data_IF_619931501592
#
_entry.id   IF_619931501592
#
_cell.length_a   1.000
_cell.length_b   1.000
_cell.length_c   1.000
_cell.angle_alpha   90.00
_cell.angle_beta   90.00
_cell.angle_gamma   90.00
#
_symmetry.space_group_name_H-M   'P 1'
#
loop_
_entity.id
_entity.type
_entity.pdbx_description
1 polymer ?
#
# COMPACT_ATOMS: atom_id res chain seq x y z
N UNK A 1 -17.23 12.65 12.65
CA UNK A 1 -16.77 13.36 12.02
C UNK A 1 -15.15 12.38 10.97
N UNK A 2 -14.99 11.42 11.57
CA UNK A 2 -14.44 10.39 10.98
C UNK A 2 -14.96 9.50 9.87
N UNK A 3 -15.90 8.90 9.78
CA UNK A 3 -16.17 8.27 9.27
C UNK A 3 -16.57 8.53 7.77
N UNK A 4 -16.99 9.94 7.86
CA UNK A 4 -17.85 10.96 6.24
C UNK A 4 -15.88 11.47 5.32
N UNK A 5 -14.52 10.92 6.08
CA UNK A 5 -13.77 11.19 5.92
C UNK A 5 -12.55 9.75 5.61
N UNK A 6 -13.38 8.89 6.03
CA UNK A 6 -12.81 7.27 6.07
C UNK A 6 -13.20 6.89 4.48
N UNK A 7 -14.60 7.08 4.33
CA UNK A 7 -15.34 6.96 2.97
C UNK A 7 -15.22 7.85 1.95
N UNK A 8 -14.41 8.97 2.15
CA UNK A 8 -13.52 10.16 0.92
C UNK A 8 -12.70 9.28 0.67
N UNK A 9 -11.29 8.22 1.73
CA UNK A 9 -10.40 8.16 0.95
C UNK A 9 -10.84 6.63 0.50
N UNK A 10 -11.60 6.38 1.14
CA UNK A 10 -11.93 4.77 -0.19
C UNK A 10 -11.80 4.47 -1.19
N UNK A 11 -13.30 6.21 -1.29
CA UNK A 11 -13.72 6.12 -2.48
C UNK A 11 -12.30 6.56 -3.71
N UNK A 12 -11.20 7.82 -3.33
CA UNK A 12 -10.32 7.62 -3.93
C UNK A 12 -9.48 6.96 -4.19
N UNK A 13 -9.32 5.76 -3.45
CA UNK A 13 -8.73 4.75 -3.96
C UNK A 13 -9.21 3.84 -4.79
N UNK A 14 -10.64 3.64 -4.76
CA UNK A 14 -11.14 3.26 -5.77
C UNK A 14 -10.35 3.93 -7.21
N UNK A 15 -10.78 5.29 -6.82
CA UNK A 15 -10.90 5.74 -8.29
C UNK A 15 -8.95 5.56 -8.81
N UNK A 16 -8.08 5.84 -7.50
CA UNK A 16 -6.68 4.62 -8.12
C UNK A 16 -6.82 3.54 -8.64
N UNK A 17 -7.44 2.49 -8.40
CA UNK A 17 -7.89 1.28 -8.50
C UNK A 17 -8.41 1.37 -9.88
N UNK A 18 -9.22 1.98 -10.17
CA UNK A 18 -10.31 2.51 -11.77
C UNK A 18 -8.97 2.42 -12.45
N UNK A 19 -8.11 3.67 -12.14
CA UNK A 19 -7.37 4.33 -12.83
C UNK A 19 -5.99 3.28 -13.56
N UNK A 20 -5.38 2.73 -12.48
CA UNK A 20 -4.11 1.89 -12.79
C UNK A 20 -4.82 0.89 -13.44
N UNK A 21 -6.15 -0.37 -13.52
CA UNK A 21 -6.70 -1.01 -14.17
C UNK A 21 -6.99 -0.46 -15.72
N UNK A 22 -7.46 1.04 -16.09
CA UNK A 22 -7.29 1.19 -17.62
C UNK A 22 -5.79 1.72 -17.62
N UNK A 23 -4.81 1.64 -17.33
CA UNK A 23 -3.39 1.91 -17.74
C UNK A 23 -2.71 0.59 -17.94
N UNK A 24 -3.46 -0.38 -17.29
CA UNK A 24 -2.98 -2.08 -18.08
C UNK A 24 -3.56 -2.14 -19.15
N UNK A 25 -4.86 -1.94 -19.48
CA UNK A 25 -5.83 -1.89 -20.47
C UNK A 25 -5.10 -0.97 -21.62
N UNK A 26 -5.31 0.15 -21.74
CA UNK A 26 -4.85 1.12 -22.62
C UNK A 26 -3.30 1.31 -23.04
N UNK A 27 -2.45 0.97 -23.91
CA UNK A 27 -0.89 1.34 -23.83
C UNK A 27 -0.91 2.72 -23.28
N UNK A 28 0.05 2.91 -22.29
CA UNK A 28 0.58 3.83 -21.37
C UNK A 28 0.37 5.38 -21.89
N UNK A 29 -0.25 5.88 -21.43
CA UNK A 29 -0.71 7.62 -21.60
C UNK A 29 0.70 8.21 -20.73
N UNK A 30 1.32 9.04 -21.15
CA UNK A 30 2.08 9.56 -20.28
C UNK A 30 1.65 10.64 -19.08
N UNK A 31 0.88 11.12 -19.91
CA UNK A 31 -0.53 12.40 -18.79
C UNK A 31 -1.48 11.86 -18.06
N UNK A 32 -1.92 10.08 -18.32
CA UNK A 32 -2.64 9.43 -17.48
C UNK A 32 -1.64 8.80 -15.55
N UNK A 33 -0.45 8.63 -16.36
CA UNK A 33 0.08 7.70 -15.50
C UNK A 33 0.60 9.35 -14.16
N UNK A 34 1.07 10.62 -14.44
CA UNK A 34 1.34 11.35 -13.63
C UNK A 34 0.25 11.74 -12.88
N UNK A 35 -0.98 11.78 -13.69
CA UNK A 35 -2.15 12.28 -12.87
C UNK A 35 -2.77 10.87 -11.94
N UNK A 36 -2.41 9.36 -12.21
CA UNK A 36 -2.34 8.61 -11.09
C UNK A 36 -1.23 8.82 -9.84
N UNK A 37 -0.01 8.84 -10.25
CA UNK A 37 1.26 9.29 -9.20
C UNK A 37 0.39 10.33 -8.39
N UNK A 38 0.16 11.49 -9.27
CA UNK A 38 -0.27 12.27 -7.88
C UNK A 38 -1.33 12.25 -7.45
N UNK A 39 -2.57 11.79 -7.69
CA UNK A 39 -3.53 10.75 -6.53
C UNK A 39 -2.77 10.42 -5.82
N UNK A 40 -2.14 9.61 -6.16
CA UNK A 40 -1.18 8.50 -4.85
C UNK A 40 -0.95 9.29 -3.79
N UNK A 41 -0.12 10.30 -4.08
CA UNK A 41 0.72 10.95 -3.36
C UNK A 41 -0.17 12.18 -2.07
N UNK A 42 -1.00 12.16 -3.22
CA UNK A 42 -2.19 13.20 -2.64
C UNK A 42 -2.82 12.28 -1.26
N UNK A 43 -3.48 11.29 -1.61
CA UNK A 43 -3.63 9.96 -0.66
C UNK A 43 -2.82 9.19 0.42
N UNK A 44 -1.70 9.39 -0.02
CA UNK A 44 -1.09 9.28 1.24
C UNK A 44 -0.75 10.43 2.43
N UNK A 45 -0.16 11.58 1.96
CA UNK A 45 -0.54 12.77 2.54
C UNK A 45 -2.44 12.89 3.49
N UNK A 46 -2.77 12.52 2.93
CA UNK A 46 -4.04 12.62 3.89
C UNK A 46 -4.47 11.44 4.97
N UNK A 47 -3.67 10.39 4.65
CA UNK A 47 -3.55 9.14 5.28
C UNK A 47 -2.83 9.50 6.33
N UNK A 48 -1.46 10.17 6.56
CA UNK A 48 0.16 10.71 7.04
C UNK A 48 -0.49 12.05 7.02
N UNK A 49 -0.97 12.84 7.96
CA UNK A 49 -0.94 14.13 8.02
C UNK A 49 0.13 15.45 8.54
N UNK A 50 1.19 14.67 8.16
CA UNK A 50 2.71 14.66 8.54
C UNK A 50 3.25 16.02 7.66
N UNK A 51 4.02 16.51 7.92
CA UNK A 51 4.95 17.36 7.42
C UNK A 51 5.84 16.24 6.13
N UNK A 52 6.04 16.25 5.15
CA UNK A 52 6.62 15.25 4.24
C UNK A 52 8.11 15.21 4.82
N UNK A 53 8.89 16.05 5.19
CA UNK A 53 9.99 15.44 6.08
C UNK A 53 10.11 14.54 7.38
N UNK A 54 8.45 14.39 8.21
CA UNK A 54 8.36 13.93 9.10
C UNK A 54 7.76 12.69 8.62
N UNK A 55 6.86 12.38 7.30
CA UNK A 55 6.23 11.36 6.95
C UNK A 55 8.06 10.05 6.40
N UNK A 56 8.74 10.91 5.49
CA UNK A 56 10.10 10.24 4.81
C UNK A 56 10.94 9.39 5.75
N UNK A 57 11.13 9.86 7.23
CA UNK A 57 11.19 9.28 8.21
C UNK A 57 10.67 8.61 9.17
N UNK A 58 9.76 7.91 8.66
CA UNK A 58 8.80 7.06 9.43
C UNK A 58 9.48 5.58 9.00
N UNK A 59 9.46 4.78 9.66
CA UNK A 59 10.23 3.58 9.16
C UNK A 59 8.30 2.69 9.09
N UNK A 60 8.40 1.42 7.84
CA UNK A 60 6.97 1.00 7.85
C UNK A 60 6.19 0.49 9.28
N UNK A 61 7.27 -0.20 10.37
CA UNK A 61 6.10 -0.79 11.49
C UNK A 61 5.87 0.65 12.20
N UNK A 62 6.58 2.04 12.62
CA UNK A 62 5.83 3.35 12.94
C UNK A 62 4.58 3.69 12.33
N UNK A 63 4.77 3.65 10.36
CA UNK A 63 3.31 4.13 9.41
C UNK A 63 2.46 2.95 9.65
N UNK A 64 2.56 1.67 10.09
CA UNK A 64 1.63 0.69 10.88
C UNK A 64 0.97 1.19 11.83
N UNK A 65 1.57 1.50 12.95
CA UNK A 65 1.16 2.02 14.23
C UNK A 65 0.44 3.13 14.12
N UNK A 66 0.45 3.86 13.19
CA UNK A 66 -0.01 5.31 12.86
C UNK A 66 -1.31 5.36 12.63
N UNK A 67 -1.37 4.22 11.87
CA UNK A 67 -2.34 3.79 10.52
C UNK A 67 -3.63 3.79 12.08
N UNK A 68 -3.31 2.87 12.72
CA UNK A 68 -4.37 2.28 13.75
C UNK A 68 -4.38 2.99 14.46
N UNK A 69 -3.97 4.10 15.22
CA UNK A 69 -3.94 5.32 15.56
C UNK A 69 -5.21 5.31 15.91
N UNK A 70 -5.92 5.43 17.90
CA UNK A 70 -7.40 5.59 18.15
C UNK A 70 -8.57 4.86 17.17
N UNK A 71 -7.92 4.20 16.68
CA UNK A 71 -9.37 3.45 15.60
C UNK A 71 -9.50 1.97 16.26
N UNK A 72 -10.92 1.24 16.25
CA UNK A 72 -11.40 0.09 16.45
C UNK A 72 -10.66 -0.53 15.28
N UNK A 73 -9.96 -2.06 15.81
CA UNK A 73 -9.58 -3.24 14.97
C UNK A 73 -9.88 -3.02 13.80
N UNK A 74 -11.26 -3.25 13.68
CA UNK A 74 -12.02 -3.41 12.29
C UNK A 74 -11.74 -2.65 11.31
N UNK A 75 -11.76 -1.17 11.37
CA UNK A 75 -11.73 0.14 10.54
C UNK A 75 -10.21 0.24 10.58
N UNK A 76 -9.31 -0.33 11.92
CA UNK A 76 -7.60 -0.47 11.98
C UNK A 76 -6.97 -1.17 10.76
N UNK A 77 -7.50 -2.52 10.47
CA UNK A 77 -7.11 -3.01 9.61
C UNK A 77 -7.75 -2.65 8.11
N UNK A 78 -8.92 -2.31 7.95
CA UNK A 78 -9.11 -1.53 6.41
C UNK A 78 -8.45 -0.68 6.32
N UNK A 79 -8.14 0.29 7.13
CA UNK A 79 -7.01 1.14 6.40
C UNK A 79 -5.52 0.92 6.67
N UNK A 80 -5.23 -0.12 7.04
CA UNK A 80 -3.99 -0.27 7.00
C UNK A 80 -3.97 -1.65 5.38
N UNK A 81 -4.67 -2.33 5.60
CA UNK A 81 -5.22 -3.22 3.90
C UNK A 81 -4.91 -1.91 2.68
N UNK A 82 -5.94 -1.10 2.56
CA UNK A 82 -6.11 -0.08 2.06
C UNK A 82 -4.70 0.84 1.93
N UNK A 83 -4.12 1.24 2.96
CA UNK A 83 -2.74 2.06 2.81
C UNK A 83 -1.89 1.00 1.70
N UNK A 84 -1.60 -0.46 1.99
CA UNK A 84 -0.90 -1.28 1.63
C UNK A 84 -1.47 -1.38 -0.06
N UNK A 85 -2.78 -1.74 -0.32
CA UNK A 85 -2.97 -1.47 -1.75
C UNK A 85 -2.68 -0.58 -2.61
N UNK A 86 -2.82 1.16 -1.88
CA UNK A 86 -2.77 2.16 -2.39
C UNK A 86 -0.99 2.47 -3.00
N UNK A 87 -0.25 1.11 -1.69
CA UNK A 87 1.38 1.64 -2.39
C UNK A 87 1.53 0.85 -2.78
N UNK A 88 0.81 -0.52 -3.96
CA UNK A 88 0.88 -1.71 -4.27
C UNK A 88 0.19 -1.16 -5.69
N UNK A 89 -0.33 -0.03 -5.69
CA UNK A 89 -0.72 0.83 -7.13
C UNK A 89 0.12 1.70 -7.54
N UNK A 90 1.01 2.43 -6.73
CA UNK A 90 1.70 3.33 -6.91
C UNK A 90 3.44 2.69 -7.52
N UNK A 91 3.40 1.88 -7.25
CA UNK A 91 4.47 0.73 -7.46
C UNK A 91 4.13 0.49 -9.24
N UNK A 92 2.87 0.01 -9.34
CA UNK A 92 2.40 -0.20 -10.82
C UNK A 92 2.87 0.73 -11.63
N UNK A 93 2.17 2.15 -10.87
CA UNK A 93 2.22 3.82 -11.88
C UNK A 93 4.25 4.05 -11.78
N UNK A 94 5.40 3.64 -11.16
CA UNK A 94 5.84 3.71 -11.24
C UNK A 94 6.63 3.05 -12.32
N UNK A 95 6.43 1.86 -12.28
CA UNK A 95 6.89 1.03 -13.75
C UNK A 95 6.39 1.52 -15.03
N UNK A 96 5.31 2.06 -14.92
CA UNK A 96 4.58 2.81 -16.38
C UNK A 96 5.29 3.80 -16.12
N UNK A 97 6.17 4.64 -15.10
CA UNK A 97 6.88 5.83 -15.36
C UNK A 97 8.40 5.53 -15.57
N UNK A 98 8.55 4.22 -15.50
CA UNK A 98 10.34 3.87 -16.15
C UNK A 98 10.77 3.91 -14.67
N UNK A 99 10.53 4.23 -13.50
CA UNK A 99 11.18 3.98 -12.19
C UNK A 99 11.25 2.85 -11.60
N UNK A 100 12.01 1.83 -11.98
CA UNK A 100 11.96 0.56 -11.29
C UNK A 100 12.60 0.08 -9.90
N UNK A 101 13.25 1.53 -9.78
CA UNK A 101 13.65 1.41 -7.92
C UNK A 101 12.70 1.79 -7.09
N UNK A 102 11.94 2.75 -7.68
CA UNK A 102 10.66 3.42 -6.68
C UNK A 102 9.78 2.14 -7.01
N UNK A 103 9.37 1.41 -8.07
CA UNK A 103 8.32 0.10 -7.65
C UNK A 103 8.88 -0.78 -6.88
N UNK A 104 10.33 -0.97 -7.31
CA UNK A 104 10.79 -2.06 -6.17
C UNK A 104 10.43 -1.29 -4.82
N UNK A 105 10.68 -0.88 -4.59
CA UNK A 105 10.32 0.10 -2.81
C UNK A 105 8.89 0.17 -2.23
N UNK A 106 8.06 0.91 -3.46
CA UNK A 106 7.06 0.86 -2.67
C UNK A 106 6.22 -0.83 -3.00
N UNK A 107 6.47 -1.59 -3.59
CA UNK A 107 6.03 -3.09 -3.60
C UNK A 107 5.95 -3.29 -2.52
N UNK A 108 7.86 -3.45 -1.77
CA UNK A 108 8.42 -3.72 -0.57
C UNK A 108 7.79 -3.28 0.63
N UNK A 109 7.27 -2.22 0.43
CA UNK A 109 7.15 -1.62 1.71
C UNK A 109 5.57 -1.76 1.26
N UNK A 110 4.73 -1.68 0.45
CA UNK A 110 3.10 -2.59 0.03
C UNK A 110 3.25 -3.59 1.13
N UNK A 111 4.05 -4.89 0.76
CA UNK A 111 4.04 -6.49 1.17
C UNK A 111 3.97 -6.10 2.90
N UNK A 112 5.36 -5.18 3.34
CA UNK A 112 5.58 -5.12 4.71
C UNK A 112 4.27 -4.74 5.61
N UNK A 113 3.73 -3.68 4.67
CA UNK A 113 2.45 -3.03 5.64
C UNK A 113 1.01 -4.54 6.14
N UNK A 114 0.90 -5.16 4.61
CA UNK A 114 -0.28 -6.18 4.82
C UNK A 114 0.30 -7.26 5.30
N UNK A 115 1.43 -7.89 5.33
CA UNK A 115 1.92 -8.69 6.53
C UNK A 115 2.04 -8.43 7.74
N UNK A 116 2.63 -6.86 8.36
CA UNK A 116 2.00 -6.63 9.14
C UNK A 116 0.41 -6.23 9.70
N UNK A 117 -0.28 -6.21 9.11
CA UNK A 117 -1.70 -6.33 8.92
C UNK A 117 -2.37 -7.38 9.33
N UNK A 118 -2.13 -8.35 8.54
CA UNK A 118 -2.55 -9.77 8.42
C UNK A 118 -1.85 -10.57 9.94
N UNK A 119 -0.63 -10.27 10.22
CA UNK A 119 -0.14 -10.52 11.71
C UNK A 119 -1.23 -10.15 12.39
N UNK A 120 -1.62 -9.24 12.54
CA UNK A 120 -2.50 -8.45 14.14
C UNK A 120 -4.25 -9.16 13.34
N UNK A 121 -4.89 -9.55 12.62
CA UNK A 121 -5.80 -9.65 12.43
C UNK A 121 -6.05 -10.80 11.68
N UNK A 122 -5.21 -11.84 11.13
CA UNK A 122 -5.03 -12.83 11.23
C UNK A 122 -6.77 -13.11 9.53
N UNK A 123 -7.08 -12.70 9.71
CA UNK A 123 -8.07 -12.83 8.45
C UNK A 123 -7.99 -13.60 6.90
N UNK A 124 -8.99 -13.61 6.62
CA UNK A 124 -8.74 -14.56 4.79
C UNK A 124 -8.39 -13.22 3.60
N UNK A 125 -9.38 -12.02 3.98
CA UNK A 125 -8.69 -11.26 3.15
C UNK A 125 -7.77 -10.04 3.14
N UNK A 126 -6.67 -10.05 4.29
CA UNK A 126 -5.48 -9.44 4.57
C UNK A 126 -4.54 -10.85 3.93
N UNK A 127 -5.10 -11.80 3.92
CA UNK A 127 -4.02 -13.06 3.83
C UNK A 127 -3.81 -13.01 2.05
N UNK A 128 -4.97 -13.10 1.15
CA UNK A 128 -5.55 -12.97 -0.31
C UNK A 128 -4.58 -11.65 -0.62
N UNK A 129 -4.79 -10.52 -0.01
CA UNK A 129 -3.95 -9.46 -0.35
C UNK A 129 -2.76 -9.32 -0.52
N UNK A 130 -2.28 -10.36 0.63
CA UNK A 130 -1.13 -10.74 1.03
C UNK A 130 0.02 -11.47 0.25
N UNK A 131 -0.91 -12.41 -0.38
CA UNK A 131 -0.09 -13.65 -1.69
C UNK A 131 -0.33 -12.64 -3.05
N UNK A 132 -1.38 -11.73 -3.49
CA UNK A 132 -1.56 -11.21 -4.76
C UNK A 132 -0.30 -10.15 -4.56
N UNK A 133 0.08 -9.32 -3.33
CA UNK A 133 1.40 -8.29 -3.41
C UNK A 133 2.85 -8.94 -3.88
N UNK A 134 2.89 -10.22 -2.87
CA UNK A 134 3.83 -11.47 -3.14
C UNK A 134 4.42 -12.51 -4.12
N UNK A 135 3.44 -12.03 -4.94
CA UNK A 135 3.47 -12.08 -6.22
C UNK A 135 3.92 -11.81 -7.03
N UNK A 136 4.32 -10.22 -6.95
CA UNK A 136 4.68 -9.82 -7.61
C UNK A 136 6.03 -8.90 -6.91
N UNK A 137 6.27 -9.80 -6.04
CA UNK A 137 8.05 -9.44 -5.39
C UNK A 137 9.16 -10.31 -5.14
N UNK A 138 10.03 -10.31 -6.36
CA UNK A 138 10.96 -11.38 -6.16
C UNK A 138 11.19 -11.78 -4.98
N UNK A 139 11.26 -13.36 -4.56
CA UNK A 139 11.98 -12.74 -2.97
C UNK A 139 13.35 -12.61 -2.97
N UNK A 140 14.05 -12.69 -3.91
CA UNK A 140 15.32 -12.32 -4.03
C UNK A 140 15.78 -11.28 -3.65
N UNK A 141 15.07 -9.85 -3.86
CA UNK A 141 15.05 -8.75 -3.72
C UNK A 141 14.62 -8.29 -2.60
N UNK A 142 13.96 -9.13 -1.82
CA UNK A 142 13.11 -8.58 -0.42
C UNK A 142 14.38 -7.86 0.82
N UNK A 143 13.98 -7.22 1.07
CA UNK A 143 14.94 -6.79 2.42
C UNK A 143 14.67 -7.74 3.25
N UNK A 144 15.33 -8.33 4.62
CA UNK A 144 15.54 -9.20 5.14
C UNK A 144 14.49 -8.60 6.61
N UNK A 145 13.77 -7.57 6.32
CA UNK A 145 12.71 -7.83 7.51
C UNK A 145 10.92 -8.06 6.64
N UNK A 146 11.43 -8.05 5.60
CA UNK A 146 10.29 -8.00 5.05
C UNK A 146 9.85 -9.72 4.24
N UNK A 147 11.14 -10.53 3.90
CA UNK A 147 11.70 -11.59 4.16
C UNK A 147 10.97 -12.38 5.27
N UNK A 148 11.34 -12.07 6.63
CA UNK A 148 11.21 -12.64 7.43
C UNK A 148 9.80 -12.58 7.96
N UNK A 149 8.87 -11.57 8.00
CA UNK A 149 7.41 -11.47 7.89
C UNK A 149 7.09 -12.10 6.70
N UNK A 150 7.38 -12.77 5.58
CA UNK A 150 6.49 -13.27 4.83
C UNK A 150 6.61 -14.92 5.08
N UNK A 151 8.01 -15.55 5.76
CA UNK A 151 8.19 -16.82 6.28
C UNK A 151 7.60 -17.14 7.19
N UNK A 152 7.10 -15.72 8.29
CA UNK A 152 6.11 -16.30 9.66
C UNK A 152 4.69 -16.28 8.21
N UNK A 153 4.45 -15.77 8.09
CA UNK A 153 2.88 -15.42 6.87
C UNK A 153 3.00 -17.06 6.40
N UNK A 154 3.90 -17.51 5.81
CA UNK A 154 3.71 -19.05 5.38
C UNK A 154 4.11 -20.00 5.95
N UNK A 155 4.05 -19.77 7.42
CA UNK A 155 4.43 -21.10 8.33
C UNK A 155 2.97 -20.85 9.27
N UNK A 156 2.38 -19.95 9.10
CA UNK A 156 0.66 -19.75 9.90
C UNK A 156 -0.15 -20.29 9.30
N UNK A 157 0.08 -20.10 7.68
CA UNK A 157 -1.31 -20.85 6.98
C UNK A 157 -0.73 -22.08 6.17
#
# INVERSE_FOLDING_TARGET
MGAQRDDYLLREIDRLRALVAALCDARNLPAEVERGLRLAFDLQAKLFPLPPERFLALDAATQFERLRDQLPDDLARERCATYAELLFHTATLYDFADRAELAAGARQLSLHQILLTHRTCGDEETAQLAELIASACPREELAAPVAALLDEFYRAN
#
